data_IF_951562125514
#
_entry.id   IF_951562125514
#
_cell.length_a   1.000
_cell.length_b   1.000
_cell.length_c   1.000
_cell.angle_alpha   90.00
_cell.angle_beta   90.00
_cell.angle_gamma   90.00
#
_symmetry.space_group_name_H-M   'P 1'
#
loop_
_entity.id
_entity.type
_entity.pdbx_description
1 polymer ?
#
# COMPACT_ATOMS: atom_id res chain seq x y z
N UNK A 1 27.26 -55.43 19.45
CA UNK A 1 26.67 -53.93 19.78
C UNK A 1 27.30 -53.25 20.78
N UNK A 2 28.08 -53.34 21.12
CA UNK A 2 28.42 -52.11 22.71
C UNK A 2 29.77 -51.85 22.69
N UNK A 3 30.96 -52.17 21.28
CA UNK A 3 32.55 -51.52 20.90
C UNK A 3 32.04 -49.98 20.53
N UNK A 4 30.74 -49.73 19.47
CA UNK A 4 31.09 -48.56 18.57
C UNK A 4 30.67 -47.52 19.74
N UNK A 5 29.63 -47.80 21.02
CA UNK A 5 29.62 -46.41 21.38
C UNK A 5 30.77 -46.11 22.97
N UNK A 6 31.48 -47.11 22.97
CA UNK A 6 32.90 -46.59 23.61
C UNK A 6 33.62 -45.65 23.20
N UNK A 7 33.50 -45.22 22.00
CA UNK A 7 34.73 -44.47 21.43
C UNK A 7 34.11 -42.99 21.05
N UNK A 8 33.04 -42.75 21.36
CA UNK A 8 31.67 -41.23 21.35
C UNK A 8 32.85 -40.57 22.65
N UNK A 9 33.33 -39.58 22.48
CA UNK A 9 33.81 -38.78 23.41
C UNK A 9 32.30 -37.93 24.35
N UNK A 10 31.76 -38.42 25.49
CA UNK A 10 31.02 -37.33 26.61
C UNK A 10 30.51 -36.40 25.68
N UNK A 11 29.54 -35.90 25.94
CA UNK A 11 28.67 -34.65 25.31
C UNK A 11 29.46 -33.76 26.14
N UNK A 12 30.39 -32.63 25.97
CA UNK A 12 30.70 -31.52 26.77
C UNK A 12 29.60 -31.08 27.66
N UNK A 13 29.49 -30.76 28.42
CA UNK A 13 28.43 -30.41 29.78
C UNK A 13 28.13 -28.75 29.09
N UNK A 14 26.83 -28.44 28.56
CA UNK A 14 27.08 -27.32 27.81
C UNK A 14 27.50 -25.92 29.07
N UNK A 15 27.92 -24.92 28.45
CA UNK A 15 28.72 -24.00 29.49
C UNK A 15 27.36 -23.50 30.05
N UNK A 16 26.93 -23.66 31.16
CA UNK A 16 25.71 -22.19 31.43
C UNK A 16 26.26 -20.79 31.06
N UNK A 17 25.29 -19.83 30.42
CA UNK A 17 25.89 -18.76 29.73
C UNK A 17 25.36 -17.96 31.13
N UNK A 18 26.53 -17.28 31.43
CA UNK A 18 26.59 -15.95 32.60
C UNK A 18 25.32 -15.04 31.96
N UNK A 19 24.15 -15.33 33.44
CA UNK A 19 23.42 -13.84 33.52
C UNK A 19 23.67 -12.82 33.23
N UNK A 20 24.79 -12.26 33.65
CA UNK A 20 25.37 -11.41 33.41
C UNK A 20 25.64 -10.80 31.78
N UNK A 21 26.27 -11.65 31.05
CA UNK A 21 26.81 -11.64 29.99
C UNK A 21 25.17 -11.48 29.16
N UNK A 22 24.40 -12.31 29.33
CA UNK A 22 23.24 -12.33 28.80
C UNK A 22 22.61 -11.44 29.07
N UNK A 23 22.30 -10.59 29.75
CA UNK A 23 21.59 -9.36 30.32
C UNK A 23 22.02 -7.80 29.47
N UNK A 24 23.88 -8.27 29.59
CA UNK A 24 24.25 -7.10 28.90
C UNK A 24 24.47 -7.18 27.07
N UNK A 25 24.35 -8.15 26.99
CA UNK A 25 23.94 -8.66 25.11
C UNK A 25 22.63 -8.17 24.89
N UNK A 26 21.54 -8.57 25.84
CA UNK A 26 20.15 -7.98 25.39
C UNK A 26 20.24 -6.43 25.68
N UNK A 27 20.50 -5.92 26.63
CA UNK A 27 21.01 -4.26 26.87
C UNK A 27 21.37 -3.78 25.37
N UNK A 28 22.50 -4.06 24.79
CA UNK A 28 23.00 -3.52 24.00
C UNK A 28 22.20 -3.77 22.60
N UNK A 29 21.88 -5.05 22.44
CA UNK A 29 20.60 -5.59 21.31
C UNK A 29 19.36 -4.34 21.05
N UNK A 30 18.40 -4.06 22.23
CA UNK A 30 17.53 -3.00 22.42
C UNK A 30 18.27 -1.58 22.22
N UNK A 31 19.33 -1.53 22.80
CA UNK A 31 19.90 -0.01 22.43
C UNK A 31 20.53 0.38 21.14
N UNK A 32 20.78 -0.80 20.59
CA UNK A 32 21.09 -0.86 19.24
C UNK A 32 20.07 -0.53 18.23
N UNK A 33 18.36 -0.76 19.11
CA UNK A 33 17.47 -0.55 18.30
C UNK A 33 17.12 0.81 17.16
N UNK A 34 16.73 1.10 16.15
CA UNK A 34 16.13 2.71 16.07
C UNK A 34 15.33 3.29 17.00
N UNK A 35 15.49 4.28 16.99
CA UNK A 35 14.53 5.38 17.59
C UNK A 35 12.80 4.92 17.00
N UNK A 36 11.77 4.92 17.03
CA UNK A 36 10.50 5.05 16.84
C UNK A 36 10.29 6.20 16.16
N UNK A 37 9.94 6.06 14.37
CA UNK A 37 9.42 7.75 13.95
C UNK A 37 7.95 7.79 14.54
N UNK A 38 7.92 8.81 14.67
CA UNK A 38 6.71 9.83 14.68
C UNK A 38 5.81 8.89 13.12
N UNK A 39 4.63 8.97 13.32
CA UNK A 39 3.19 8.40 12.22
C UNK A 39 3.24 9.99 11.27
N UNK A 40 2.95 9.97 10.26
CA UNK A 40 3.09 11.01 9.44
C UNK A 40 1.32 11.50 9.45
N UNK A 41 1.26 12.45 9.95
CA UNK A 41 -0.33 12.87 10.43
C UNK A 41 -0.44 13.68 8.67
N UNK A 42 -2.18 13.39 8.42
CA UNK A 42 -2.76 13.42 7.29
C UNK A 42 -2.63 14.61 6.98
N UNK A 43 -1.96 15.67 7.63
CA UNK A 43 -1.88 16.92 7.05
C UNK A 43 -0.51 17.29 5.97
N UNK A 44 0.14 16.10 6.14
CA UNK A 44 1.40 15.91 5.43
C UNK A 44 1.26 15.62 3.61
N UNK A 45 -0.22 14.93 3.65
CA UNK A 45 -0.49 14.39 1.97
C UNK A 45 -0.34 15.27 1.20
N UNK A 46 0.73 15.43 0.23
CA UNK A 46 0.76 15.66 -0.68
C UNK A 46 0.00 15.24 -2.14
N UNK A 47 -1.37 15.59 -2.24
CA UNK A 47 -2.29 15.36 -3.59
C UNK A 47 -1.75 15.79 -5.13
N UNK A 48 -1.05 15.14 -5.91
CA UNK A 48 -0.68 15.49 -7.43
C UNK A 48 -1.81 15.51 -8.11
N UNK A 49 -2.32 16.95 -8.80
CA UNK A 49 -3.65 17.22 -8.89
C UNK A 49 -4.01 16.45 -10.74
N UNK A 50 -2.98 15.82 -11.56
CA UNK A 50 -3.06 14.64 -12.70
C UNK A 50 -2.28 13.28 -12.10
N UNK A 51 -2.59 12.37 -12.70
CA UNK A 51 -1.72 11.11 -12.69
C UNK A 51 -1.03 11.48 -14.23
N UNK A 52 0.32 11.80 -14.46
CA UNK A 52 1.19 11.12 -15.36
C UNK A 52 1.47 10.22 -16.12
N UNK A 53 0.96 9.45 -16.85
CA UNK A 53 1.10 7.77 -17.16
C UNK A 53 2.48 7.18 -17.60
N UNK A 54 3.27 8.50 -18.46
CA UNK A 54 4.30 8.07 -18.68
C UNK A 54 5.35 8.36 -17.23
N UNK A 55 5.02 8.65 -15.96
CA UNK A 55 6.19 8.62 -15.21
C UNK A 55 5.22 7.30 -13.89
N UNK A 56 6.53 7.20 -13.00
CA UNK A 56 6.23 6.42 -11.86
C UNK A 56 6.56 6.87 -10.80
N UNK A 57 5.52 6.69 -9.49
CA UNK A 57 5.07 6.71 -8.72
C UNK A 57 5.41 5.53 -7.62
N UNK A 58 6.10 6.42 -6.53
CA UNK A 58 6.15 5.40 -5.54
C UNK A 58 4.54 5.12 -5.18
N UNK A 59 5.07 3.94 -4.05
CA UNK A 59 3.75 3.60 -3.41
C UNK A 59 3.41 4.61 -1.83
N UNK A 60 2.15 5.15 -2.09
CA UNK A 60 1.77 5.85 -1.26
C UNK A 60 1.34 7.18 -1.78
N UNK A 61 1.85 7.64 -2.99
CA UNK A 61 1.35 8.77 -3.76
C UNK A 61 -0.37 8.99 -3.68
N UNK A 62 -0.30 9.78 -3.70
CA UNK A 62 -1.61 10.36 -4.15
C UNK A 62 -1.93 11.14 -5.43
N UNK A 63 -3.20 10.76 -5.65
CA UNK A 63 -3.23 11.78 -7.32
C UNK A 63 -4.95 12.09 -7.52
N UNK A 64 -5.23 13.33 -8.30
CA UNK A 64 -6.70 13.21 -8.78
C UNK A 64 -6.21 12.55 -9.97
N UNK A 65 -7.59 11.93 -11.00
CA UNK A 65 -7.34 11.12 -12.18
C UNK A 65 -9.09 10.75 -12.28
N UNK A 66 -9.63 11.36 -13.73
CA UNK A 66 -10.78 11.08 -13.84
C UNK A 66 -12.42 11.82 -12.67
N UNK A 67 -11.34 12.77 -11.97
CA UNK A 67 -12.60 13.25 -11.19
C UNK A 67 -12.44 13.01 -10.21
N UNK A 68 -11.89 11.41 -9.76
CA UNK A 68 -11.31 10.73 -8.38
C UNK A 68 -10.56 11.03 -7.94
N UNK A 69 -9.85 10.75 -6.08
CA UNK A 69 -8.90 10.36 -5.90
C UNK A 69 -8.23 9.00 -5.82
N UNK A 70 -6.73 8.94 -6.14
CA UNK A 70 -6.34 7.60 -6.36
C UNK A 70 -5.49 7.77 -5.47
N UNK A 71 -4.76 6.29 -5.10
CA UNK A 71 -3.62 6.34 -4.06
C UNK A 71 -2.70 5.19 -5.06
N UNK A 72 -1.67 5.26 -5.22
CA UNK A 72 -0.18 4.30 -5.48
C UNK A 72 -0.33 3.32 -4.41
N UNK A 73 -0.71 1.98 -4.66
CA UNK A 73 -1.05 0.61 -3.54
C UNK A 73 0.48 0.07 -3.77
N UNK A 74 1.17 0.07 -4.98
CA UNK A 74 2.74 -0.24 -5.40
C UNK A 74 3.45 0.79 -6.37
N UNK A 75 4.61 0.66 -6.20
CA UNK A 75 5.01 1.06 -7.45
C UNK A 75 4.60 1.50 -9.10
N UNK A 76 4.23 2.54 -9.74
CA UNK A 76 2.97 2.32 -10.62
C UNK A 76 3.65 2.32 -11.73
N UNK A 77 3.08 1.99 -12.86
CA UNK A 77 3.84 1.86 -14.31
C UNK A 77 2.29 2.10 -15.29
N UNK A 78 2.58 3.52 -15.63
CA UNK A 78 1.31 3.95 -16.15
C UNK A 78 0.27 4.05 -15.48
N UNK A 79 -0.72 3.21 -15.44
CA UNK A 79 -2.39 3.09 -14.43
C UNK A 79 -2.15 1.92 -13.71
N UNK A 80 -0.82 1.13 -14.36
CA UNK A 80 -0.96 0.04 -13.40
C UNK A 80 -0.22 0.32 -11.62
N UNK A 81 -1.09 -0.31 -10.92
CA UNK A 81 -0.43 -0.04 -9.36
C UNK A 81 -1.21 1.66 -8.61
N UNK A 82 -2.09 1.94 -9.47
CA UNK A 82 -3.29 3.20 -8.88
C UNK A 82 -4.73 2.25 -8.35
N UNK A 83 -5.23 2.60 -7.36
CA UNK A 83 -6.14 2.14 -6.99
C UNK A 83 -7.27 3.44 -6.76
N UNK A 84 -8.65 3.62 -7.45
CA UNK A 84 -9.48 4.57 -7.04
C UNK A 84 -10.11 4.55 -5.47
N UNK A 85 -9.91 5.62 -4.84
CA UNK A 85 -10.30 5.46 -3.48
C UNK A 85 -11.60 5.87 -3.11
N UNK A 86 -12.11 7.63 -3.76
CA UNK A 86 -13.05 8.11 -3.77
C UNK A 86 -13.33 8.36 -5.55
N UNK A 87 -14.81 7.60 -5.50
CA UNK A 87 -15.52 7.66 -6.72
C UNK A 87 -16.01 8.63 -7.33
N UNK A 88 -15.16 9.62 -8.08
CA UNK A 88 -16.32 10.87 -8.61
C UNK A 88 -16.72 10.66 -9.99
N UNK A 89 -17.06 11.15 -10.65
CA UNK A 89 -17.31 11.98 -11.26
C UNK A 89 -16.10 11.99 -12.92
N UNK A 90 -16.21 11.29 -13.80
CA UNK A 90 -15.64 11.73 -14.94
C UNK A 90 -15.81 12.14 -15.93
N UNK A 91 -17.15 12.36 -16.07
CA UNK A 91 -17.52 12.91 -17.47
C UNK A 91 -19.34 12.37 -17.30
N UNK A 92 -19.87 13.79 -17.44
CA UNK A 92 -21.77 13.63 -17.83
C UNK A 92 -21.86 14.04 -19.41
N UNK A 93 -22.25 13.13 -19.77
CA UNK A 93 -23.27 12.97 -21.49
C UNK A 93 -24.49 13.22 -21.26
N UNK A 94 -25.22 14.62 -21.82
CA UNK A 94 -25.82 14.72 -21.95
C UNK A 94 -26.61 14.94 -23.45
N UNK A 95 -27.32 14.07 -23.65
CA UNK A 95 -27.80 13.64 -24.97
C UNK A 95 -29.48 14.09 -25.41
N UNK A 96 -29.79 14.26 -26.13
CA UNK A 96 -31.22 14.69 -26.36
C UNK A 96 -31.80 13.70 -28.07
N UNK A 97 -32.72 12.80 -27.97
CA UNK A 97 -33.09 11.76 -28.76
C UNK A 97 -34.52 12.83 -29.75
N UNK A 98 -35.60 13.07 -28.97
CA UNK A 98 -36.03 14.04 -29.20
C UNK A 98 -36.77 15.12 -28.47
N UNK A 99 -37.64 15.79 -28.87
CA UNK A 99 -38.10 17.09 -27.85
C UNK A 99 -38.15 17.03 -26.96
N UNK A 100 -38.85 15.54 -26.52
CA UNK A 100 -39.42 15.32 -25.04
C UNK A 100 -38.32 14.27 -24.18
N UNK A 101 -37.12 13.26 -25.51
CA UNK A 101 -36.55 12.37 -24.98
C UNK A 101 -35.05 12.74 -24.46
N UNK A 102 -34.11 12.72 -23.12
CA UNK A 102 -33.00 13.26 -23.24
C UNK A 102 -32.57 11.87 -22.26
N UNK A 103 -31.53 11.11 -22.52
CA UNK A 103 -30.69 10.79 -21.86
C UNK A 103 -29.19 11.70 -20.83
N UNK A 104 -28.93 10.85 -19.65
CA UNK A 104 -27.69 11.71 -19.23
C UNK A 104 -27.03 10.43 -18.90
N UNK A 105 -25.30 10.32 -19.25
CA UNK A 105 -25.01 9.23 -19.27
C UNK A 105 -23.58 9.93 -17.78
N UNK A 106 -23.62 9.43 -16.80
CA UNK A 106 -22.34 9.88 -15.80
C UNK A 106 -21.25 8.05 -15.45
N UNK A 107 -20.26 8.81 -16.72
CA UNK A 107 -19.03 8.07 -16.21
C UNK A 107 -18.27 8.03 -14.68
N UNK A 108 -18.34 7.40 -13.82
CA UNK A 108 -17.43 7.50 -12.51
C UNK A 108 -16.08 7.24 -13.22
N UNK A 109 -15.29 7.66 -11.74
CA UNK A 109 -13.76 7.65 -12.40
C UNK A 109 -13.37 6.07 -11.99
N UNK A 110 -13.87 4.91 -11.45
CA UNK A 110 -13.85 3.42 -11.54
C UNK A 110 -13.96 2.59 -12.95
N UNK A 111 -14.57 3.71 -13.42
CA UNK A 111 -14.85 2.89 -15.19
C UNK A 111 -16.50 2.62 -14.74
N UNK A 112 -17.34 3.13 -13.63
CA UNK A 112 -18.83 2.72 -13.54
C UNK A 112 -19.22 3.90 -14.59
N UNK A 113 -19.93 3.03 -15.40
CA UNK A 113 -21.22 3.68 -16.09
C UNK A 113 -22.68 3.51 -15.63
N UNK A 114 -23.96 5.01 -15.51
CA UNK A 114 -24.74 4.83 -15.22
C UNK A 114 -25.70 6.04 -16.27
N UNK A 115 -26.50 5.21 -17.25
CA UNK A 115 -27.34 6.02 -18.11
C UNK A 115 -28.82 5.87 -17.11
N UNK A 116 -29.58 6.88 -17.87
CA UNK A 116 -31.15 7.11 -17.43
C UNK A 116 -31.34 8.17 -18.29
N UNK A 117 -32.47 7.58 -18.67
CA UNK A 117 -33.32 8.34 -19.88
C UNK A 117 -34.90 9.16 -19.15
N UNK A 118 -34.81 10.35 -19.32
CA UNK A 118 -36.13 10.97 -19.36
C UNK A 118 -36.87 11.48 -20.49
N UNK A 119 -38.29 11.13 -20.12
CA UNK A 119 -39.36 11.46 -20.91
C UNK A 119 -40.37 12.64 -20.42
#
# INVERSE_FOLDING_TARGET
MKEAVSHIPAPRDGRDYDPEVLKQAVLEAVNALPAPQDGRDATALEVLPAIDDQKSFPRGTYATHLGGLWRAYEKTHGMRGWECLVDGVADIDVSMTDERLFSVVIRQSSGQCTEKTFS
#
